data_IF_187211006284
#
_entry.id   IF_187211006284
#
_cell.length_a   1.000
_cell.length_b   1.000
_cell.length_c   1.000
_cell.angle_alpha   90.00
_cell.angle_beta   90.00
_cell.angle_gamma   90.00
#
_symmetry.space_group_name_H-M   'P 1'
#
loop_
_entity.id
_entity.type
_entity.pdbx_description
1 polymer ?
#
# COMPACT_ATOMS: atom_id res chain seq x y z
N UNK A 1 16.69 23.19 24.85
CA UNK A 1 15.59 22.47 25.42
C UNK A 1 14.52 23.47 23.95
N UNK A 2 14.40 21.83 23.07
CA UNK A 2 13.32 22.64 21.74
C UNK A 2 11.90 23.02 21.83
N UNK A 3 11.22 23.70 21.85
CA UNK A 3 9.71 24.22 21.92
C UNK A 3 9.08 23.85 20.73
N UNK A 4 8.33 23.80 19.96
CA UNK A 4 7.59 23.50 19.21
C UNK A 4 5.91 24.53 19.30
N UNK A 5 5.26 25.35 18.44
CA UNK A 5 4.18 25.69 18.80
C UNK A 5 3.18 25.08 17.90
N UNK A 6 1.64 24.91 17.67
CA UNK A 6 1.00 24.35 17.01
C UNK A 6 -0.90 25.51 16.94
N UNK A 7 0.06 25.82 15.73
CA UNK A 7 -1.62 26.31 15.55
C UNK A 7 -2.96 26.07 15.00
N UNK A 8 -4.01 25.60 15.53
CA UNK A 8 -5.07 24.74 14.95
C UNK A 8 -5.86 25.68 14.19
N UNK A 9 -6.24 26.90 14.32
CA UNK A 9 -7.01 27.78 13.57
C UNK A 9 -6.78 28.24 12.04
N UNK A 10 -5.72 27.90 11.62
CA UNK A 10 -5.02 28.69 10.26
C UNK A 10 -4.91 27.45 9.68
N UNK A 11 -5.32 26.90 8.65
CA UNK A 11 -5.08 26.02 7.62
C UNK A 11 -3.97 26.32 6.62
N UNK A 12 -3.04 25.18 6.48
CA UNK A 12 -2.00 25.44 5.65
C UNK A 12 -2.35 24.99 3.92
N UNK A 13 -2.99 24.18 4.25
CA UNK A 13 -3.72 23.49 2.64
C UNK A 13 -3.86 22.11 3.09
N UNK A 14 -4.31 21.42 2.36
CA UNK A 14 -4.61 19.74 2.32
C UNK A 14 -3.50 18.80 2.11
N UNK A 15 -3.53 17.64 3.14
CA UNK A 15 -2.29 16.89 2.99
C UNK A 15 -3.44 15.59 1.66
N UNK A 16 -2.72 16.38 0.37
CA UNK A 16 -2.96 15.01 -0.55
C UNK A 16 -3.59 13.19 -0.11
N UNK A 17 -4.28 12.19 0.12
CA UNK A 17 -3.82 11.13 0.32
C UNK A 17 -3.18 10.65 -0.33
N UNK A 18 -2.78 10.76 -1.78
CA UNK A 18 -2.31 9.96 -2.87
C UNK A 18 -0.13 10.09 -2.13
N UNK A 19 0.02 11.23 -1.35
CA UNK A 19 1.14 11.32 -0.76
C UNK A 19 1.71 9.81 0.06
N UNK A 20 0.44 9.29 0.05
CA UNK A 20 0.59 7.35 1.09
C UNK A 20 0.43 6.38 -0.22
N UNK A 21 0.52 6.87 -0.95
CA UNK A 21 0.99 5.35 -2.52
C UNK A 21 1.83 4.71 -2.75
N UNK A 22 1.82 3.58 -2.60
CA UNK A 22 2.64 2.48 -2.73
C UNK A 22 3.01 2.18 -4.17
N UNK A 23 3.98 1.72 -4.41
CA UNK A 23 4.47 0.82 -5.79
C UNK A 23 5.09 -0.66 -6.00
N UNK A 24 4.76 -1.15 -6.90
CA UNK A 24 4.77 -2.74 -7.04
C UNK A 24 5.61 -2.90 -8.60
N UNK A 25 6.49 -3.68 -8.39
CA UNK A 25 7.22 -3.81 -9.73
C UNK A 25 7.22 -5.35 -9.90
N UNK A 26 7.30 -6.12 -11.39
CA UNK A 26 8.07 -7.64 -11.36
C UNK A 26 9.61 -7.47 -11.11
N UNK A 27 9.98 -7.74 -9.98
CA UNK A 27 11.26 -7.36 -9.66
C UNK A 27 11.01 -8.72 -8.19
N UNK A 28 11.88 -9.52 -8.15
CA UNK A 28 12.06 -10.15 -6.91
C UNK A 28 11.03 -11.49 -6.83
N UNK A 29 10.20 -11.34 -5.61
CA UNK A 29 9.06 -11.78 -5.32
C UNK A 29 7.94 -10.63 -4.83
N UNK A 30 8.12 -9.49 -5.48
CA UNK A 30 7.05 -8.45 -4.89
C UNK A 30 5.99 -9.38 -5.71
N UNK A 31 5.89 -9.18 -6.88
CA UNK A 31 4.96 -10.12 -7.47
C UNK A 31 4.45 -11.55 -7.52
N UNK A 32 5.14 -12.06 -8.00
CA UNK A 32 5.42 -13.88 -7.82
C UNK A 32 5.72 -13.76 -6.54
N UNK A 33 4.74 -15.27 -5.72
CA UNK A 33 5.18 -15.65 -4.58
C UNK A 33 4.52 -14.50 -3.39
N UNK A 34 4.69 -12.87 -4.05
CA UNK A 34 4.20 -11.99 -2.83
C UNK A 34 2.90 -11.38 -3.17
N UNK A 35 2.29 -10.76 -3.73
CA UNK A 35 0.97 -10.36 -4.03
C UNK A 35 0.16 -11.69 -4.77
N UNK A 36 0.74 -12.37 -5.83
CA UNK A 36 0.40 -13.18 -6.94
C UNK A 36 0.25 -14.81 -6.56
N UNK A 37 -0.28 -15.52 -5.70
CA UNK A 37 0.37 -16.88 -5.37
C UNK A 37 -0.70 -17.83 -6.15
N UNK A 38 -1.34 -17.27 -7.22
CA UNK A 38 -2.13 -18.36 -8.24
C UNK A 38 -3.48 -18.78 -7.78
N UNK A 39 -4.24 -18.84 -8.52
CA UNK A 39 -5.66 -19.45 -7.82
C UNK A 39 -5.86 -20.72 -7.43
N UNK A 40 -5.18 -21.92 -8.21
CA UNK A 40 -4.71 -23.20 -7.41
C UNK A 40 -4.33 -23.23 -6.77
N UNK A 41 -3.69 -22.16 -6.31
CA UNK A 41 -2.99 -22.48 -4.77
C UNK A 41 -2.95 -23.03 -3.50
N UNK A 42 -2.61 -23.76 -2.68
CA UNK A 42 -3.15 -24.17 -1.47
C UNK A 42 -2.67 -22.86 -0.31
N UNK A 43 -2.00 -22.04 -0.67
CA UNK A 43 -2.51 -20.41 -0.27
C UNK A 43 -3.42 -19.85 -0.13
N UNK A 44 -4.13 -19.11 0.99
CA UNK A 44 -5.40 -18.50 1.06
C UNK A 44 -4.94 -17.09 -0.06
N UNK A 45 -5.85 -17.05 -1.12
CA UNK A 45 -5.70 -16.32 -2.08
C UNK A 45 -7.38 -16.12 -2.36
N UNK A 46 -7.47 -14.77 -2.80
CA UNK A 46 -9.01 -14.16 -3.61
C UNK A 46 -8.31 -13.86 -4.82
N UNK A 47 -8.70 -14.55 -6.00
CA UNK A 47 -8.71 -14.68 -7.45
C UNK A 47 -7.10 -14.76 -7.94
N UNK A 48 -6.08 -15.67 -7.21
CA UNK A 48 -4.82 -15.74 -7.21
C UNK A 48 -3.76 -14.88 -6.22
N UNK A 49 -4.48 -13.35 -6.05
CA UNK A 49 -4.20 -12.68 -4.84
C UNK A 49 -3.82 -13.39 -3.04
N UNK A 50 -2.77 -13.27 -2.56
CA UNK A 50 -2.67 -14.11 -1.50
C UNK A 50 -3.55 -12.87 -0.47
N UNK A 51 -4.57 -13.50 0.45
CA UNK A 51 -5.56 -12.95 1.17
C UNK A 51 -5.17 -11.65 2.24
N UNK A 52 -3.73 -12.57 2.86
CA UNK A 52 -3.16 -11.98 3.91
C UNK A 52 -2.78 -10.30 3.15
N UNK A 53 -2.16 -10.55 2.28
CA UNK A 53 -1.10 -9.48 1.43
C UNK A 53 -2.57 -8.43 1.17
N UNK A 54 -3.62 -8.53 0.68
CA UNK A 54 -4.53 -7.82 0.26
C UNK A 54 -5.20 -7.52 1.63
N UNK A 55 -5.56 -8.04 3.65
CA UNK A 55 -5.67 -7.67 4.22
C UNK A 55 -5.10 -6.58 4.79
N UNK A 56 -3.80 -6.71 4.28
CA UNK A 56 -2.83 -5.77 5.00
C UNK A 56 -3.26 -4.29 4.59
N UNK A 57 -2.72 -4.56 2.93
CA UNK A 57 -2.68 -3.37 2.04
C UNK A 57 -4.19 -2.82 2.49
N UNK A 58 -5.34 -2.98 2.70
CA UNK A 58 -6.93 -2.72 3.14
C UNK A 58 -6.58 -2.43 4.73
N UNK A 59 -5.98 -2.61 5.38
CA UNK A 59 -5.71 -1.93 6.74
C UNK A 59 -5.11 -0.55 6.71
N UNK A 60 -3.94 -0.70 5.79
CA UNK A 60 -3.44 0.43 5.82
C UNK A 60 -4.11 1.32 4.65
N UNK A 61 -5.25 1.09 4.52
CA UNK A 61 -6.12 2.23 3.50
C UNK A 61 -5.34 2.83 2.07
N UNK A 62 -4.47 1.85 1.69
CA UNK A 62 -3.42 2.34 -0.03
C UNK A 62 -4.35 2.85 -0.56
N UNK A 63 -4.26 3.76 -1.12
CA UNK A 63 -4.64 5.07 -1.78
C UNK A 63 -4.69 5.26 -3.84
N UNK A 64 -3.15 4.53 -3.82
CA UNK A 64 -3.27 4.19 -5.15
C UNK A 64 -1.86 3.34 -5.07
N UNK A 65 -1.74 2.28 -6.05
CA UNK A 65 -1.00 1.53 -6.53
C UNK A 65 0.00 1.41 -7.71
N UNK A 66 1.12 2.20 -7.56
CA UNK A 66 2.10 1.92 -8.81
C UNK A 66 2.32 0.82 -9.97
N UNK A 67 2.06 0.13 -10.82
CA UNK A 67 2.38 -0.88 -11.43
C UNK A 67 2.71 -0.60 -12.77
N UNK A 68 3.66 -1.23 -13.30
CA UNK A 68 4.22 -2.15 -13.36
C UNK A 68 5.65 -2.38 -12.90
N UNK A 69 6.38 -1.08 -12.90
CA UNK A 69 8.03 -1.16 -12.58
C UNK A 69 8.47 0.47 -13.18
N UNK A 70 9.37 0.53 -12.97
CA UNK A 70 10.37 1.44 -14.00
C UNK A 70 10.07 2.78 -13.70
#
# INVERSE_FOLDING_TARGET
>A
MTTIHINTTTPKGTISRHIYGHFAEHLGQCIYGGLWVGEDSPIPNTQGIRTAALDALRRINIPNLRWPGG
#
